data_IF_376405019877
#
_entry.id   IF_376405019877
#
_cell.length_a   1.000
_cell.length_b   1.000
_cell.length_c   1.000
_cell.angle_alpha   90.00
_cell.angle_beta   90.00
_cell.angle_gamma   90.00
#
_symmetry.space_group_name_H-M   'P 1'
#
loop_
_entity.id
_entity.type
_entity.pdbx_description
1 polymer ?
#
# COMPACT_ATOMS: atom_id res chain seq x y z
N UNK A 1 -8.12 -42.25 21.26
CA UNK A 1 -8.17 -41.09 19.61
C UNK A 1 -8.62 -40.40 20.27
N UNK A 2 -7.79 -39.01 20.88
CA UNK A 2 -8.39 -37.90 21.28
C UNK A 2 -8.12 -36.44 20.01
N UNK A 3 -8.43 -35.99 19.28
CA UNK A 3 -8.74 -35.10 18.53
C UNK A 3 -8.69 -33.65 19.14
N UNK A 4 -7.03 -33.30 18.44
CA UNK A 4 -6.08 -32.32 18.96
C UNK A 4 -6.57 -31.55 17.61
N UNK A 5 -7.83 -30.54 18.22
CA UNK A 5 -8.28 -29.26 17.66
C UNK A 5 -7.37 -28.31 17.22
N UNK A 6 -6.67 -28.13 17.11
CA UNK A 6 -5.63 -26.65 16.77
C UNK A 6 -6.23 -25.17 16.94
N UNK A 7 -5.81 -24.41 17.62
CA UNK A 7 -5.93 -23.22 17.79
C UNK A 7 -6.97 -22.44 16.39
N UNK A 8 -8.64 -21.97 16.34
CA UNK A 8 -8.92 -21.41 15.46
C UNK A 8 -7.92 -20.31 15.04
N UNK A 9 -7.84 -19.99 13.47
CA UNK A 9 -6.89 -18.75 13.22
C UNK A 9 -8.20 -17.36 13.52
N UNK A 10 -8.89 -17.44 13.74
CA UNK A 10 -9.76 -16.45 13.79
C UNK A 10 -9.66 -15.57 15.23
N UNK A 11 -9.38 -16.70 16.12
CA UNK A 11 -9.02 -15.60 17.92
C UNK A 11 -7.67 -15.10 17.64
N UNK A 12 -6.44 -15.72 17.26
CA UNK A 12 -5.39 -14.61 16.71
C UNK A 12 -5.24 -13.45 16.31
N UNK A 13 -5.78 -13.42 15.28
CA UNK A 13 -6.06 -12.06 14.49
C UNK A 13 -6.18 -11.13 15.47
N UNK A 14 -7.82 -11.52 15.97
CA UNK A 14 -7.98 -10.11 16.94
C UNK A 14 -7.15 -9.94 18.08
N UNK A 15 -6.65 -10.81 18.88
CA UNK A 15 -5.36 -10.68 19.78
C UNK A 15 -4.28 -9.38 19.91
N UNK A 16 -3.81 -10.13 18.50
CA UNK A 16 -3.16 -9.15 17.35
C UNK A 16 -3.48 -8.09 16.82
N UNK A 17 -4.55 -7.71 17.12
CA UNK A 17 -4.89 -6.35 16.72
C UNK A 17 -5.18 -5.71 17.64
N UNK A 18 -5.73 -6.63 19.19
CA UNK A 18 -5.81 -5.72 20.34
C UNK A 18 -4.68 -4.96 20.62
N UNK A 19 -3.96 -5.97 20.55
CA UNK A 19 -2.46 -5.72 21.07
C UNK A 19 -1.78 -4.16 20.06
N UNK A 20 -1.51 -4.09 18.86
CA UNK A 20 -1.52 -3.16 18.43
C UNK A 20 -2.57 -2.13 18.92
N UNK A 21 -3.79 -1.85 18.83
CA UNK A 21 -4.68 -0.87 19.34
C UNK A 21 -3.82 -0.19 20.74
N UNK A 22 -3.55 -1.21 21.36
CA UNK A 22 -3.05 -1.07 23.22
C UNK A 22 -1.73 -0.18 23.05
N UNK A 23 -0.77 -0.75 21.74
CA UNK A 23 0.78 -0.15 21.87
C UNK A 23 0.13 1.21 21.23
N UNK A 24 -0.81 1.15 20.40
CA UNK A 24 -0.67 2.81 19.71
C UNK A 24 -1.34 3.96 20.51
N UNK A 25 -2.24 3.52 21.49
CA UNK A 25 -2.47 4.31 22.74
C UNK A 25 -1.51 4.38 24.03
N UNK A 26 -0.02 4.29 23.87
CA UNK A 26 1.06 4.44 24.13
C UNK A 26 2.35 5.16 23.67
N UNK A 27 1.98 6.05 22.91
CA UNK A 27 2.92 7.08 21.80
C UNK A 27 4.63 6.73 22.25
N UNK A 28 4.77 6.82 23.65
CA UNK A 28 6.11 6.67 24.64
C UNK A 28 6.80 5.04 24.88
N UNK A 29 6.03 3.88 24.42
CA UNK A 29 6.27 3.05 24.52
C UNK A 29 5.13 1.99 26.28
N UNK A 30 4.81 1.04 26.68
CA UNK A 30 4.41 0.36 27.18
C UNK A 30 4.78 -1.13 27.76
N UNK A 31 5.05 -1.33 28.65
CA UNK A 31 5.62 -2.52 29.28
C UNK A 31 4.77 -3.50 29.16
N UNK A 32 5.14 -4.72 29.15
CA UNK A 32 4.20 -6.09 28.62
C UNK A 32 3.29 -6.08 29.44
N UNK A 33 3.10 -5.63 30.61
CA UNK A 33 2.40 -5.98 31.92
C UNK A 33 0.93 -4.89 31.75
N UNK A 34 1.29 -3.61 30.97
CA UNK A 34 0.74 -2.58 30.77
C UNK A 34 -0.10 -3.17 29.67
N UNK A 35 0.23 -3.37 28.50
CA UNK A 35 -0.15 -3.81 26.72
C UNK A 35 -0.82 -5.42 27.09
N UNK A 36 -0.52 -6.21 27.70
CA UNK A 36 -1.06 -7.36 28.54
C UNK A 36 -2.95 -6.99 28.86
N UNK A 37 -2.25 -5.87 29.87
CA UNK A 37 -3.98 -5.39 30.46
C UNK A 37 -4.65 -4.67 29.91
N UNK A 38 -4.27 -3.88 29.12
CA UNK A 38 -5.04 -3.27 28.04
C UNK A 38 -5.59 -4.09 26.91
N UNK A 39 -4.96 -5.09 26.62
CA UNK A 39 -5.31 -6.21 25.58
C UNK A 39 -6.39 -7.33 25.70
N UNK A 40 -6.31 -7.00 27.69
CA UNK A 40 -7.11 -8.07 28.10
C UNK A 40 -6.53 -9.85 27.63
N UNK A 41 -5.18 -9.62 27.83
CA UNK A 41 -4.49 -10.96 27.41
C UNK A 41 -3.67 -11.47 28.75
N UNK A 42 -3.66 -12.68 28.87
CA UNK A 42 -2.70 -13.31 29.98
C UNK A 42 -0.79 -12.65 29.28
N UNK A 43 -0.81 -12.16 30.47
CA UNK A 43 1.15 -11.47 29.80
C UNK A 43 1.97 -12.48 29.30
N UNK A 44 2.30 -14.05 29.84
CA UNK A 44 2.44 -15.05 28.42
C UNK A 44 2.30 -14.65 27.27
N UNK A 45 1.09 -14.70 26.97
CA UNK A 45 0.61 -14.58 25.42
C UNK A 45 0.98 -13.41 24.95
N UNK A 46 0.75 -11.84 25.73
CA UNK A 46 1.15 -10.59 24.85
C UNK A 46 2.42 -10.51 24.87
N UNK A 47 3.39 -10.82 25.85
CA UNK A 47 5.20 -11.32 25.72
C UNK A 47 5.47 -11.70 24.43
N UNK A 48 4.61 -12.90 23.57
CA UNK A 48 4.58 -14.12 22.82
C UNK A 48 4.62 -12.84 21.18
N UNK A 49 3.47 -12.27 21.68
CA UNK A 49 2.54 -11.67 20.75
C UNK A 49 3.37 -10.54 20.27
N UNK A 50 3.83 -9.71 21.09
CA UNK A 50 4.85 -8.39 20.93
C UNK A 50 6.11 -8.66 20.41
N UNK A 51 6.83 -10.05 20.52
CA UNK A 51 8.12 -9.97 20.00
C UNK A 51 7.79 -10.76 18.44
N UNK A 52 6.75 -11.29 18.46
CA UNK A 52 6.07 -11.94 16.99
C UNK A 52 6.34 -10.71 16.35
N UNK A 53 5.23 -9.37 16.64
CA UNK A 53 5.22 -8.23 15.75
C UNK A 53 6.67 -7.20 16.00
N UNK A 54 7.30 -7.46 16.84
CA UNK A 54 8.36 -6.57 16.57
C UNK A 54 9.81 -7.13 15.54
N UNK A 55 9.08 -8.34 15.43
CA UNK A 55 9.99 -9.47 14.70
C UNK A 55 9.95 -9.11 13.31
N UNK A 56 8.24 -9.13 13.29
CA UNK A 56 7.96 -9.23 11.71
C UNK A 56 7.64 -7.02 11.31
N UNK A 57 8.47 -6.85 12.18
CA UNK A 57 8.60 -5.01 12.27
C UNK A 57 7.26 -4.04 12.12
N UNK A 58 6.11 -4.28 13.19
CA UNK A 58 5.17 -3.68 13.73
C UNK A 58 5.42 -3.21 15.15
N UNK A 59 6.64 -3.32 16.04
CA UNK A 59 6.90 -2.63 16.81
C UNK A 59 8.23 -2.50 17.15
N UNK A 60 8.85 -1.60 17.83
CA UNK A 60 10.39 -1.52 18.55
C UNK A 60 10.17 -2.36 19.89
N UNK A 61 10.97 -2.93 20.37
CA UNK A 61 11.29 -3.45 21.93
C UNK A 61 12.54 -2.36 22.01
N UNK A 62 12.01 -1.50 23.20
CA UNK A 62 12.97 -0.12 23.57
C UNK A 62 14.23 -0.54 24.74
N UNK A 63 15.34 -0.36 24.60
CA UNK A 63 16.47 -0.65 25.84
C UNK A 63 15.47 -0.90 27.04
N UNK A 64 14.54 -0.10 27.83
CA UNK A 64 14.29 -0.92 29.10
C UNK A 64 12.84 -2.03 29.15
N UNK A 65 12.90 -2.34 27.50
CA UNK A 65 11.77 -3.98 27.38
C UNK A 65 10.39 -3.51 27.32
N UNK A 66 10.33 -2.27 26.87
CA UNK A 66 8.75 -1.69 26.77
C UNK A 66 8.98 -1.79 25.02
N UNK A 67 7.18 -1.58 24.58
CA UNK A 67 7.17 -1.81 23.39
C UNK A 67 6.61 -0.50 22.92
N UNK A 68 7.07 -0.09 21.59
CA UNK A 68 6.15 1.10 20.85
C UNK A 68 6.06 0.70 19.40
N UNK A 69 4.94 1.07 18.94
CA UNK A 69 4.92 1.04 17.46
C UNK A 69 5.77 1.57 16.96
N UNK A 70 6.73 0.85 15.44
CA UNK A 70 7.92 0.96 15.23
C UNK A 70 7.19 2.32 14.45
N UNK A 71 8.13 3.29 14.24
CA UNK A 71 7.76 4.35 13.58
C UNK A 71 7.95 4.54 12.15
N UNK A 72 8.18 3.03 11.22
CA UNK A 72 8.06 2.68 10.35
C UNK A 72 7.10 1.49 10.13
N UNK A 73 6.24 0.98 10.67
CA UNK A 73 5.53 -0.34 10.57
C UNK A 73 4.76 -0.18 9.66
N UNK A 74 4.87 -2.03 9.02
CA UNK A 74 4.36 -2.37 8.00
C UNK A 74 2.85 -1.99 7.24
N UNK A 75 2.89 -0.23 6.70
CA UNK A 75 1.53 0.03 7.01
C UNK A 75 0.70 0.58 7.81
N UNK A 76 1.24 0.90 9.18
CA UNK A 76 0.70 1.62 9.69
C UNK A 76 1.85 3.07 9.74
N UNK A 77 0.97 3.92 9.35
CA UNK A 77 1.69 5.45 9.26
C UNK A 77 1.47 5.54 10.22
N UNK A 78 2.19 6.25 10.81
CA UNK A 78 2.69 7.35 11.82
C UNK A 78 1.22 8.23 12.04
N UNK A 79 0.83 8.28 13.46
CA UNK A 79 -0.56 9.11 13.07
C UNK A 79 -0.81 10.20 13.05
N UNK A 80 0.37 11.07 12.65
CA UNK A 80 0.48 12.51 12.67
C UNK A 80 0.88 13.11 11.90
N UNK A 81 1.90 12.29 10.87
CA UNK A 81 2.66 12.96 9.49
C UNK A 81 1.40 12.64 9.01
N UNK A 82 0.73 11.22 8.71
CA UNK A 82 0.06 10.02 7.91
C UNK A 82 -1.28 11.28 7.47
N UNK A 83 -1.99 11.44 8.74
CA UNK A 83 -3.02 12.27 8.91
C UNK A 83 -3.14 13.20 8.32
N UNK A 84 -2.37 14.28 8.38
CA UNK A 84 -2.08 15.32 8.03
C UNK A 84 -1.89 15.44 6.45
N UNK A 85 -1.31 14.53 6.23
CA UNK A 85 -0.78 14.67 4.29
C UNK A 85 -2.05 13.85 3.88
N UNK A 86 -2.88 12.71 4.49
CA UNK A 86 -3.96 12.17 4.19
C UNK A 86 -5.26 13.44 4.41
N UNK A 87 -5.49 13.67 4.99
CA UNK A 87 -6.49 15.11 5.27
C UNK A 87 -6.52 15.63 3.63
N UNK A 88 -5.20 16.46 3.66
CA UNK A 88 -5.23 17.52 2.50
C UNK A 88 -5.00 16.72 1.28
N UNK A 89 -4.53 15.40 0.58
CA UNK A 89 -4.93 14.91 -0.38
C UNK A 89 -6.37 13.93 -1.08
N UNK A 90 -6.91 13.97 0.41
CA UNK A 90 -8.14 13.21 0.08
C UNK A 90 -9.24 14.09 -0.95
N UNK A 91 -9.17 15.52 -0.58
CA UNK A 91 -10.05 16.09 -1.41
C UNK A 91 -10.06 16.08 -2.52
N UNK A 92 -7.96 15.96 -2.90
CA UNK A 92 -7.88 16.14 -4.34
C UNK A 92 -7.87 14.68 -4.85
N UNK A 93 -7.71 13.46 -4.04
CA UNK A 93 -8.29 12.32 -4.90
C UNK A 93 -9.69 11.78 -5.20
N UNK A 94 -10.63 12.67 -4.10
CA UNK A 94 -12.49 12.65 -4.48
C UNK A 94 -12.48 13.41 -5.54
N UNK A 95 -12.12 14.24 -5.47
CA UNK A 95 -12.73 15.22 -6.87
C UNK A 95 -12.07 14.57 -8.36
N UNK A 96 -10.87 13.85 -7.76
CA UNK A 96 -10.15 12.80 -9.53
C UNK A 96 -11.45 11.62 -9.14
N UNK A 97 -12.27 10.89 -8.41
CA UNK A 97 -13.02 9.75 -8.59
C UNK A 97 -13.98 10.39 -8.91
N UNK A 98 -15.01 11.36 -8.67
CA UNK A 98 -16.09 12.11 -8.91
C UNK A 98 -15.93 12.32 -10.71
N UNK A 99 -15.03 13.22 -10.99
CA UNK A 99 -14.89 13.57 -12.43
C UNK A 99 -14.34 12.04 -13.19
N UNK A 100 -14.06 10.94 -12.99
CA UNK A 100 -13.95 9.82 -13.61
C UNK A 100 -14.66 9.03 -13.26
N UNK A 101 -15.84 8.91 -12.65
CA UNK A 101 -16.56 8.04 -11.55
C UNK A 101 -16.01 6.96 -11.64
N UNK A 102 -14.24 6.85 -11.39
CA UNK A 102 -13.69 5.34 -11.14
C UNK A 102 -12.70 5.84 -9.75
N UNK A 103 -12.47 4.60 -9.19
CA UNK A 103 -11.85 4.88 -7.66
C UNK A 103 -10.41 5.04 -8.21
N UNK A 104 -9.74 5.67 -7.14
CA UNK A 104 -8.54 6.24 -6.80
C UNK A 104 -7.69 5.91 -5.92
N UNK A 105 -6.36 5.86 -6.57
CA UNK A 105 -5.33 4.85 -5.48
C UNK A 105 -4.36 6.25 -5.64
N UNK A 106 -3.98 5.98 -4.21
CA UNK A 106 -2.69 6.87 -4.06
C UNK A 106 -1.24 5.61 -3.55
N UNK A 107 0.14 5.99 -3.97
CA UNK A 107 1.03 4.29 -3.33
C UNK A 107 2.24 5.30 -3.24
N UNK A 108 2.88 5.34 -2.25
CA UNK A 108 4.51 5.58 -2.30
C UNK A 108 5.61 4.51 -2.27
N UNK A 109 6.68 4.51 -3.19
CA UNK A 109 7.75 3.70 -2.61
C UNK A 109 8.88 3.99 -1.49
N UNK A 110 8.23 3.25 -0.46
CA UNK A 110 9.04 2.98 1.05
C UNK A 110 9.91 1.94 1.34
N UNK A 111 11.15 2.54 1.55
CA UNK A 111 11.97 0.93 2.03
C UNK A 111 11.58 -0.34 1.01
N UNK A 112 11.82 0.23 -0.15
CA UNK A 112 11.97 -0.95 -0.92
C UNK A 112 10.74 -1.52 -1.40
N UNK A 113 9.50 -1.15 -1.17
CA UNK A 113 8.00 -1.62 -1.23
C UNK A 113 7.16 -0.48 -1.62
N UNK A 114 6.42 -1.22 -2.29
CA UNK A 114 5.00 -0.06 -3.07
C UNK A 114 3.78 -0.34 -1.79
N UNK A 115 4.03 0.79 -1.28
CA UNK A 115 2.72 0.72 -0.12
C UNK A 115 1.53 2.00 -1.15
N UNK A 116 0.50 1.40 -0.55
CA UNK A 116 -0.89 1.95 -1.02
C UNK A 116 -0.92 2.88 0.11
N UNK A 117 -1.16 4.19 0.37
CA UNK A 117 -1.07 5.33 1.04
C UNK A 117 -3.10 5.40 1.07
N UNK A 118 -3.51 5.38 0.03
CA UNK A 118 -4.75 6.03 0.00
C UNK A 118 -5.53 5.67 -0.95
N UNK A 119 -6.85 5.29 -1.17
CA UNK A 119 -7.76 4.12 -1.55
C UNK A 119 -9.20 5.00 -1.28
N UNK A 120 -9.62 5.85 -2.76
CA UNK A 120 -10.97 6.93 -2.11
C UNK A 120 -11.63 6.24 -3.49
N UNK A 121 -12.97 5.50 -2.83
CA UNK A 121 -13.99 4.69 -4.24
C UNK A 121 -15.13 5.23 -3.32
N UNK A 122 -16.48 4.68 -4.34
CA UNK A 122 -18.13 4.99 -3.73
C UNK A 122 -18.74 3.73 -4.32
N UNK A 123 -19.83 3.76 -4.38
CA UNK A 123 -20.71 2.97 -4.78
C UNK A 123 -20.69 2.97 -6.32
N UNK A 124 -20.60 4.36 -6.81
CA UNK A 124 -20.71 4.38 -8.40
C UNK A 124 -19.29 3.93 -8.75
N UNK A 125 -18.03 3.99 -8.40
CA UNK A 125 -16.31 4.07 -8.54
C UNK A 125 -15.73 2.88 -7.45
N UNK A 126 -16.08 1.81 -7.42
CA UNK A 126 -16.23 0.65 -6.64
C UNK A 126 -14.52 0.43 -6.80
N UNK A 127 -13.79 -0.40 -5.87
CA UNK A 127 -12.97 -0.57 -5.82
C UNK A 127 -12.39 -1.79 -6.56
N UNK A 128 -10.83 -2.32 -6.77
CA UNK A 128 -10.83 -3.76 -7.02
C UNK A 128 -11.00 -4.27 -5.93
N UNK A 129 -11.46 -5.38 -5.99
CA UNK A 129 -11.57 -6.61 -5.29
C UNK A 129 -9.96 -6.84 -4.44
N UNK A 130 -9.45 -6.69 -3.89
CA UNK A 130 -7.98 -6.72 -3.34
C UNK A 130 -8.00 -8.41 -3.19
N UNK A 131 -7.24 -9.22 -3.75
CA UNK A 131 -7.31 -10.39 -3.57
C UNK A 131 -5.52 -11.39 -3.16
N UNK A 132 -4.79 -10.44 -3.66
CA UNK A 132 -3.01 -10.15 -3.73
C UNK A 132 -2.73 -8.59 -3.31
N UNK A 133 -1.56 -8.71 -2.21
CA UNK A 133 -1.15 -7.35 -1.88
C UNK A 133 -0.73 -6.78 -2.96
N UNK A 134 -0.98 -5.35 -3.14
CA UNK A 134 -0.49 -4.59 -3.65
C UNK A 134 0.95 -4.73 -3.92
N UNK A 135 1.62 -4.98 -2.56
CA UNK A 135 3.18 -5.10 -2.68
C UNK A 135 3.80 -6.17 -3.34
N UNK A 136 3.08 -7.24 -3.44
CA UNK A 136 3.13 -8.42 -4.42
C UNK A 136 3.37 -8.25 -5.63
N UNK A 137 2.03 -7.34 -5.92
CA UNK A 137 1.50 -7.54 -7.26
C UNK A 137 1.56 -6.44 -8.14
N UNK A 138 3.18 -5.29 -7.53
CA UNK A 138 3.50 -4.44 -8.22
C UNK A 138 3.73 -4.72 -10.00
N UNK A 139 4.04 -5.44 -9.86
CA UNK A 139 4.47 -5.67 -11.76
C UNK A 139 3.40 -6.14 -12.32
N UNK A 140 2.13 -6.34 -11.86
CA UNK A 140 0.59 -6.26 -12.23
C UNK A 140 -0.39 -5.72 -12.38
N UNK A 141 -0.17 -4.71 -11.78
CA UNK A 141 -0.63 -3.32 -11.39
C UNK A 141 -0.35 -2.18 -12.03
N UNK A 142 -1.28 -1.11 -12.96
CA UNK A 142 -0.39 0.15 -13.42
C UNK A 142 0.46 1.04 -12.39
N UNK A 143 -0.42 0.96 -10.96
CA UNK A 143 0.62 1.71 -10.21
C UNK A 143 2.26 1.14 -9.88
N UNK A 144 1.98 -0.51 -9.32
CA UNK A 144 3.51 -0.55 -9.10
C UNK A 144 4.51 -0.17 -10.53
N UNK A 145 3.87 -0.83 -12.18
CA UNK A 145 4.93 0.09 -12.69
C UNK A 145 5.02 1.11 -13.22
N UNK A 146 3.86 2.06 -12.38
CA UNK A 146 4.63 3.16 -12.71
C UNK A 146 5.54 3.87 -11.81
N UNK A 147 5.64 3.28 -10.86
CA UNK A 147 6.75 3.51 -9.68
C UNK A 147 7.88 2.78 -10.19
N UNK A 148 8.07 1.51 -10.51
CA UNK A 148 8.98 0.83 -11.39
C UNK A 148 10.09 1.45 -12.35
N UNK A 149 8.84 2.10 -13.35
CA UNK A 149 9.23 2.94 -14.38
C UNK A 149 10.60 4.05 -14.13
N UNK A 150 10.17 4.76 -12.47
CA UNK A 150 10.82 5.98 -12.26
C UNK A 150 11.82 5.35 -11.32
N UNK A 151 11.98 4.44 -10.59
CA UNK A 151 13.40 3.70 -9.87
C UNK A 151 14.20 4.02 -10.54
N UNK A 152 15.09 3.96 -10.49
CA UNK A 152 16.89 3.87 -10.76
C UNK A 152 16.69 2.16 -10.82
N UNK A 153 17.78 2.10 -11.65
CA UNK A 153 17.92 0.37 -12.36
C UNK A 153 18.43 -0.59 -11.13
N UNK A 154 19.44 -0.19 -9.82
CA UNK A 154 19.52 -1.09 -8.66
C UNK A 154 18.21 -1.21 -7.88
N UNK A 155 17.41 -0.05 -7.35
CA UNK A 155 16.25 -0.25 -6.60
C UNK A 155 15.18 -0.89 -7.31
N UNK A 156 15.03 -0.70 -8.69
CA UNK A 156 14.04 -1.65 -9.31
C UNK A 156 14.71 -3.20 -9.73
N UNK A 157 16.11 -3.47 -9.58
CA UNK A 157 16.25 -4.61 -9.56
C UNK A 157 16.33 -5.62 -8.11
N UNK A 158 16.42 -4.95 -7.45
CA UNK A 158 16.33 -4.87 -6.01
C UNK A 158 14.83 -5.76 -5.53
N UNK A 159 13.59 -4.58 -6.06
CA UNK A 159 12.45 -4.82 -5.91
C UNK A 159 11.93 -6.11 -6.48
N UNK A 160 11.97 -6.43 -8.43
CA UNK A 160 12.53 -7.48 -8.91
C UNK A 160 12.78 -8.98 -8.50
N UNK A 161 13.90 -8.82 -7.54
CA UNK A 161 14.49 -9.77 -6.82
C UNK A 161 13.65 -10.30 -5.63
N UNK A 162 13.20 -9.27 -4.84
CA UNK A 162 11.97 -9.94 -4.00
C UNK A 162 10.93 -10.41 -4.19
N UNK A 163 10.13 -9.46 -5.04
CA UNK A 163 8.69 -10.17 -5.61
C UNK A 163 9.12 -10.92 -6.75
N UNK A 164 8.17 -12.22 -6.67
CA UNK A 164 8.00 -12.70 -7.35
C UNK A 164 6.75 -12.73 -8.55
N UNK A 165 7.01 -12.78 -9.72
CA UNK A 165 6.25 -12.36 -10.82
C UNK A 165 4.99 -12.87 -11.31
N UNK A 166 3.56 -13.46 -10.02
CA UNK A 166 3.18 -14.57 -10.08
C UNK A 166 2.04 -14.19 -11.38
N UNK A 167 1.75 -15.09 -11.97
CA UNK A 167 0.20 -15.12 -12.72
C UNK A 167 -1.17 -14.70 -12.10
N UNK A 168 -1.13 -13.72 -11.84
CA UNK A 168 -2.50 -13.77 -11.06
C UNK A 168 -3.75 -13.92 -12.69
N UNK A 169 -3.76 -13.43 -13.68
CA UNK A 169 -4.41 -13.64 -14.87
C UNK A 169 -3.57 -14.64 -15.86
N UNK A 170 -4.30 -14.94 -16.63
CA UNK A 170 -3.62 -15.16 -18.32
C UNK A 170 -3.29 -13.86 -19.17
N UNK A 171 -3.31 -12.79 -18.49
CA UNK A 171 -2.83 -11.31 -19.25
C UNK A 171 -1.41 -11.17 -18.30
N UNK A 172 -1.40 -11.51 -17.35
CA UNK A 172 -0.48 -11.15 -16.50
C UNK A 172 1.19 -11.07 -16.92
N UNK A 173 2.26 -10.16 -16.73
CA UNK A 173 3.24 -10.52 -17.17
C UNK A 173 4.22 -11.17 -16.17
N UNK A 174 4.52 -12.62 -17.02
CA UNK A 174 5.47 -13.01 -15.76
C UNK A 174 7.03 -13.67 -16.19
N UNK A 175 7.17 -13.04 -17.24
CA UNK A 175 9.04 -12.82 -17.30
C UNK A 175 9.16 -11.81 -17.60
N UNK A 176 10.66 -11.61 -16.91
CA UNK A 176 10.91 -10.66 -16.42
C UNK A 176 11.80 -9.50 -17.72
N UNK A 177 12.39 -9.72 -18.45
CA UNK A 177 12.21 -9.75 -19.62
C UNK A 177 11.34 -8.59 -20.54
N UNK A 178 10.35 -9.56 -20.27
CA UNK A 178 9.15 -9.11 -21.25
C UNK A 178 8.17 -7.48 -19.94
N UNK A 179 8.31 -7.78 -18.94
CA UNK A 179 8.09 -6.44 -17.89
C UNK A 179 9.37 -5.71 -18.28
N UNK A 180 10.41 -5.62 -18.05
CA UNK A 180 11.88 -4.49 -18.76
C UNK A 180 11.38 -3.77 -19.69
N UNK A 181 11.12 -4.78 -20.92
CA UNK A 181 10.52 -4.19 -21.83
C UNK A 181 9.81 -3.40 -22.27
N UNK A 182 8.66 -3.94 -21.07
CA UNK A 182 7.26 -2.64 -21.48
C UNK A 182 7.72 -1.59 -20.11
N UNK A 183 8.30 -1.77 -19.24
CA UNK A 183 8.53 -0.67 -18.38
C UNK A 183 9.81 0.35 -19.44
N UNK A 184 9.97 0.07 -19.79
CA UNK A 184 11.73 0.93 -20.33
C UNK A 184 10.59 1.15 -21.83
N UNK A 185 10.15 1.14 -22.48
CA UNK A 185 9.35 1.30 -23.47
C UNK A 185 9.02 3.30 -23.44
N UNK A 186 9.48 3.57 -24.41
CA UNK A 186 9.08 5.19 -24.76
C UNK A 186 7.13 5.45 -24.40
N UNK A 187 6.51 5.45 -23.92
CA UNK A 187 5.00 5.18 -23.72
C UNK A 187 4.71 6.52 -23.18
N UNK A 188 6.00 7.07 -22.73
CA UNK A 188 5.51 8.32 -21.99
C UNK A 188 5.14 7.90 -20.22
N UNK A 189 4.51 9.19 -19.78
CA UNK A 189 4.25 8.50 -18.40
C UNK A 189 2.95 7.46 -17.62
N UNK A 190 2.11 7.37 -18.72
CA UNK A 190 0.85 7.08 -18.37
C UNK A 190 1.40 4.86 -18.32
N UNK A 191 1.26 4.60 -16.85
CA UNK A 191 1.15 3.33 -16.83
C UNK A 191 0.06 2.33 -17.17
N UNK A 192 -0.33 1.33 -18.21
CA UNK A 192 -1.46 0.46 -17.76
C UNK A 192 -1.46 -0.51 -17.42
N UNK A 193 -2.73 -1.32 -16.46
CA UNK A 193 -2.94 -2.78 -16.83
C UNK A 193 -4.29 -2.64 -17.07
N UNK A 194 -4.35 -4.01 -18.29
CA UNK A 194 -5.52 -4.38 -18.74
C UNK A 194 -5.98 -5.48 -18.20
N UNK A 195 -6.37 -5.94 -17.50
CA UNK A 195 -6.36 -6.85 -16.82
C UNK A 195 -5.45 -7.86 -16.47
N UNK A 196 -4.23 -7.92 -16.42
CA UNK A 196 -3.08 -8.15 -15.53
C UNK A 196 -3.47 -8.57 -14.20
N UNK A 197 -3.29 -7.64 -12.71
CA UNK A 197 -4.03 -7.99 -11.82
C UNK A 197 -5.25 -8.45 -11.53
N UNK A 198 -6.55 -8.06 -12.00
CA UNK A 198 -7.77 -8.67 -12.04
C UNK A 198 -8.79 -8.67 -13.75
N UNK A 199 -9.28 -10.01 -13.44
CA UNK A 199 -9.71 -9.78 -14.94
C UNK A 199 -11.00 -8.95 -15.06
N UNK A 200 -11.31 -8.77 -16.02
CA UNK A 200 -12.34 -7.58 -16.48
C UNK A 200 -12.37 -5.82 -15.85
N UNK A 201 -11.23 -5.83 -15.65
CA UNK A 201 -10.47 -4.46 -15.04
C UNK A 201 -9.56 -3.98 -15.96
N UNK A 202 -9.44 -2.41 -15.92
CA UNK A 202 -8.38 -1.64 -16.59
C UNK A 202 -7.86 -0.61 -15.66
N UNK A 203 -6.53 -0.57 -15.04
CA UNK A 203 -6.27 0.42 -14.59
C UNK A 203 -5.21 1.60 -15.26
N UNK A 204 -5.18 1.93 -14.95
CA UNK A 204 -4.28 3.92 -15.30
C UNK A 204 -3.46 3.90 -14.05
N UNK A 205 -2.29 4.74 -14.17
CA UNK A 205 -1.81 5.49 -13.49
C UNK A 205 -0.04 5.86 -13.76
N UNK A 206 -0.13 7.52 -13.48
CA UNK A 206 1.07 7.98 -13.24
C UNK A 206 1.87 8.29 -12.28
N UNK A 207 3.01 8.79 -12.33
CA UNK A 207 3.97 8.95 -10.83
C UNK A 207 3.84 10.16 -10.19
N UNK A 208 3.92 10.14 -9.26
CA UNK A 208 3.67 11.25 -8.03
C UNK A 208 4.94 11.00 -7.42
N UNK A 209 5.46 12.36 -6.70
CA UNK A 209 6.97 12.56 -5.96
C UNK A 209 6.49 13.04 -4.45
N UNK A 210 7.31 12.75 -3.56
CA UNK A 210 7.28 13.43 -2.50
C UNK A 210 8.82 13.40 -1.77
N UNK A 211 9.61 14.74 -2.12
CA UNK A 211 11.10 15.21 -2.09
C UNK A 211 11.73 13.47 -3.13
N UNK A 212 12.55 13.32 -2.15
CA UNK A 212 13.49 12.34 -3.30
C UNK A 212 12.33 10.71 -3.19
N UNK A 213 11.44 10.57 -2.28
CA UNK A 213 10.63 9.27 -3.19
C UNK A 213 9.63 9.12 -4.09
N UNK A 214 9.55 8.44 -5.15
CA UNK A 214 8.50 8.15 -6.08
C UNK A 214 7.15 7.14 -5.55
N UNK A 215 6.01 7.79 -5.96
CA UNK A 215 4.85 6.98 -5.81
C UNK A 215 3.95 7.08 -7.32
N UNK A 216 2.80 6.74 -7.26
CA UNK A 216 2.04 6.78 -8.25
C UNK A 216 0.25 7.13 -7.72
N UNK A 217 -0.14 8.06 -8.80
CA UNK A 217 -1.66 7.90 -8.26
C UNK A 217 -2.06 6.74 -9.78
N UNK A 218 -3.54 6.33 -9.47
CA UNK A 218 -4.05 5.39 -10.42
C UNK A 218 -5.44 5.25 -10.07
N UNK A 219 -6.18 5.02 -11.41
CA UNK A 219 -7.34 4.43 -11.19
C UNK A 219 -7.86 3.43 -11.76
N UNK A 220 -8.91 2.43 -11.02
CA UNK A 220 -8.85 1.77 -11.73
C UNK A 220 -10.93 1.69 -12.09
N UNK A 221 -11.21 1.13 -13.24
CA UNK A 221 -12.62 0.64 -13.91
C UNK A 221 -13.38 -0.52 -14.48
N UNK A 222 -13.92 -0.44 -15.24
CA UNK A 222 -14.30 -1.74 -15.62
C UNK A 222 -13.78 -1.88 -17.17
N UNK A 223 -13.26 -2.88 -17.24
CA UNK A 223 -12.51 -3.24 -19.33
C UNK A 223 -13.85 -2.70 -20.12
N UNK A 224 -15.15 -2.54 -19.72
CA UNK A 224 -16.62 -2.57 -20.83
C UNK A 224 -16.63 -1.07 -20.70
N UNK A 225 -16.14 -0.46 -19.96
CA UNK A 225 -16.32 1.04 -20.05
C UNK A 225 -15.29 1.93 -21.05
N UNK A 226 -15.81 2.35 -22.19
CA UNK A 226 -14.86 2.91 -22.63
C UNK A 226 -14.60 4.69 -22.10
N UNK A 227 -13.09 4.57 -21.85
CA UNK A 227 -12.82 5.87 -21.61
C UNK A 227 -11.84 6.18 -22.73
N UNK A 228 -11.62 8.02 -22.89
CA UNK A 228 -10.79 8.36 -23.73
C UNK A 228 -9.69 8.17 -23.22
N UNK A 229 -8.68 7.03 -23.16
CA UNK A 229 -7.18 7.68 -22.72
C UNK A 229 -6.51 8.40 -22.41
N UNK A 230 -6.43 9.87 -23.89
CA UNK A 230 -6.08 10.92 -23.84
C UNK A 230 -6.45 12.06 -22.82
N UNK A 231 -7.97 11.98 -22.14
CA UNK A 231 -8.71 12.55 -21.11
C UNK A 231 -7.97 11.65 -19.37
N UNK A 232 -8.03 10.93 -19.55
CA UNK A 232 -7.52 9.63 -18.37
C UNK A 232 -6.49 10.30 -18.15
N UNK A 233 -5.52 10.35 -19.46
CA UNK A 233 -4.04 10.60 -19.12
C UNK A 233 -4.01 12.10 -18.30
N UNK A 234 -4.66 13.22 -18.94
CA UNK A 234 -5.18 14.63 -18.69
C UNK A 234 -5.38 14.47 -17.07
N UNK A 235 -6.49 14.12 -17.16
CA UNK A 235 -7.01 14.60 -15.77
C UNK A 235 -5.80 13.35 -14.52
N UNK A 236 -4.89 12.61 -15.13
CA UNK A 236 -4.69 11.65 -14.10
C UNK A 236 -3.33 12.98 -14.02
N UNK A 237 -2.21 13.54 -14.93
CA UNK A 237 -0.96 14.21 -14.84
C UNK A 237 -2.05 15.52 -14.02
N UNK A 238 -2.93 16.06 -13.99
CA UNK A 238 -3.54 17.21 -13.24
C UNK A 238 -3.60 16.91 -12.03
N UNK A 239 -3.68 15.88 -11.53
CA UNK A 239 -3.93 15.75 -10.14
C UNK A 239 -2.91 14.78 -9.21
N UNK A 240 -1.49 14.69 -10.19
CA UNK A 240 -0.59 14.13 -10.06
C UNK A 240 0.27 15.16 -9.18
N UNK A 241 0.45 16.38 -10.20
CA UNK A 241 0.72 17.41 -10.21
C UNK A 241 0.15 18.36 -8.58
N UNK A 242 -0.73 18.40 -9.09
CA UNK A 242 -1.40 18.25 -7.42
C UNK A 242 -0.95 18.27 -6.05
N UNK A 243 -0.98 16.53 -6.58
CA UNK A 243 -0.49 15.46 -4.87
C UNK A 243 0.96 16.08 -4.80
N UNK A 244 1.85 15.74 -5.82
CA UNK A 244 2.85 15.93 -5.49
C UNK A 244 3.24 17.49 -5.13
N UNK A 245 3.08 18.68 -4.97
CA UNK A 245 2.93 19.54 -4.51
C UNK A 245 2.47 19.73 -3.17
N UNK A 246 1.43 18.59 -2.83
CA UNK A 246 1.26 18.84 -1.21
C UNK A 246 1.41 17.92 -0.06
N UNK A 247 2.69 16.81 -1.61
CA UNK A 247 3.27 16.06 -0.40
C UNK A 247 5.17 16.87 -0.09
N UNK A 248 5.57 17.45 -1.39
CA UNK A 248 6.14 18.43 -0.74
C UNK A 248 6.51 19.58 0.37
N UNK A 249 5.18 20.35 -0.24
CA UNK A 249 5.41 21.92 1.15
C UNK A 249 5.62 21.12 2.31
N UNK A 250 6.21 21.81 3.05
CA UNK A 250 5.93 21.72 4.11
C UNK A 250 5.09 22.73 5.23
N UNK A 251 4.32 22.01 5.86
CA UNK A 251 3.57 23.44 6.38
C UNK A 251 4.12 24.53 7.01
N UNK A 252 4.05 25.53 6.51
CA UNK A 252 3.99 27.36 7.18
C UNK A 252 3.17 27.25 8.13
#
# INVERSE_FOLDING_TARGET
MGDQAGPEPTVSVRQDLRLLEAVGAHPDGASVQELARAAELPELTARRLLHELARDGYLDELDDGAFALHERGPGLLTADDGLASQERIRPLLSSLRDRLSAAVYLTLYDEGEIRVLEIVDSPRAPRVNVWVSFQEAGHATALGKSVLRELDPEARANYLARHALAGLTPRTITRREELLRELDAPAGPLSMDRGEYSRGTTCAAVPVYSGDQVGSIGISFRSDRMYRTTEVRARLLESALRVTRRLTLPEC
#
